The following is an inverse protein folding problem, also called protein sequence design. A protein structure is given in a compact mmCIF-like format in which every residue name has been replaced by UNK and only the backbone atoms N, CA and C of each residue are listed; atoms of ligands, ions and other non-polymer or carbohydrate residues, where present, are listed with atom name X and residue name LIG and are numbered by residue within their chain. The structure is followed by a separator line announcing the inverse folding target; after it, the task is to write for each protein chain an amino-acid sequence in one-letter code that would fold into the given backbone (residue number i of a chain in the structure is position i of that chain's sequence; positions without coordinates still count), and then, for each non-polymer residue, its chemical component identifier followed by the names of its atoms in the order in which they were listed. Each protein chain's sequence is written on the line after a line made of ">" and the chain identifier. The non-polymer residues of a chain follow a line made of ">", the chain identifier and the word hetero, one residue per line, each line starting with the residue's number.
data_IF_876310227962
#
_entry.id   IF_876310227962
#
_cell.length_a   1.000
_cell.length_b   1.000
_cell.length_c   1.000
_cell.angle_alpha   90.00
_cell.angle_beta   90.00
_cell.angle_gamma   90.00
#
_symmetry.space_group_name_H-M   'P 1'
#
loop_
_entity.id
_entity.type
_entity.pdbx_description
1 polymer ?
#
# COMPACT_ATOMS: atom_id res chain seq x y z
N UNK A 1 -7.27 -26.47 19.74
CA UNK A 1 -5.65 -25.63 20.20
C UNK A 1 -5.45 -25.10 18.62
N UNK A 2 -4.56 -23.55 18.18
CA UNK A 2 -4.58 -23.02 17.29
C UNK A 2 -5.69 -22.40 16.17
N UNK A 3 -5.88 -21.07 16.89
CA UNK A 3 -6.08 -19.79 15.83
C UNK A 3 -5.40 -19.00 16.36
N UNK A 4 -4.16 -18.77 15.74
CA UNK A 4 -3.71 -17.45 16.13
C UNK A 4 -3.72 -16.60 14.52
N UNK A 5 -4.66 -15.78 14.76
CA UNK A 5 -4.72 -14.23 14.35
C UNK A 5 -3.96 -13.28 14.71
N UNK A 6 -3.07 -13.06 14.74
CA UNK A 6 -2.14 -12.04 15.56
C UNK A 6 -1.97 -10.75 14.31
N UNK A 7 -3.30 -9.94 14.28
CA UNK A 7 -3.05 -8.91 13.52
C UNK A 7 -2.49 -7.50 14.21
N UNK A 8 -1.56 -7.20 13.65
CA UNK A 8 -0.70 -6.16 13.86
C UNK A 8 -1.49 -4.54 14.22
N UNK A 9 -1.39 -4.47 15.28
CA UNK A 9 -2.55 -3.48 16.30
C UNK A 9 -2.82 -1.69 15.21
N UNK A 10 -1.83 -1.20 13.99
CA UNK A 10 -1.50 -0.62 13.28
C UNK A 10 -2.50 -0.91 11.66
N UNK A 11 -2.68 -1.84 11.60
CA UNK A 11 -2.76 -2.22 10.14
C UNK A 11 -4.69 -2.66 10.97
N UNK A 12 -4.87 -3.07 11.85
CA UNK A 12 -6.09 -3.53 12.80
C UNK A 12 -7.19 -2.06 12.12
N UNK A 13 -6.35 -1.07 12.18
CA UNK A 13 -7.65 0.43 11.74
C UNK A 13 -8.28 -0.04 10.23
N UNK A 14 -8.32 -0.62 9.68
CA UNK A 14 -9.02 -0.39 8.25
C UNK A 14 -9.78 -1.85 7.57
N UNK A 15 -9.20 -2.94 7.92
CA UNK A 15 -9.88 -4.45 7.80
C UNK A 15 -10.66 -4.97 8.82
N UNK A 16 -12.37 -4.54 8.67
CA UNK A 16 -13.05 -5.70 9.48
C UNK A 16 -13.84 -6.16 7.98
N UNK A 17 -13.50 -7.15 8.06
CA UNK A 17 -13.22 -8.44 6.68
C UNK A 17 -14.34 -9.49 7.24
N UNK A 18 -15.29 -8.94 6.71
CA UNK A 18 -16.42 -9.76 6.32
C UNK A 18 -16.05 -10.96 5.32
N UNK A 19 -15.42 -12.05 5.88
CA UNK A 19 -15.30 -13.28 5.17
C UNK A 19 -16.60 -13.98 4.50
N UNK A 20 -16.76 -13.88 2.84
CA UNK A 20 -17.67 -14.27 2.45
C UNK A 20 -17.37 -15.92 2.00
N UNK A 21 -18.20 -16.52 2.17
CA UNK A 21 -17.56 -18.15 1.52
C UNK A 21 -17.14 -18.80 0.62
N UNK A 22 -16.63 -19.29 0.19
CA UNK A 22 -15.82 -19.54 -1.02
C UNK A 22 -16.56 -19.86 -1.81
N UNK A 23 -16.77 -19.23 -2.96
CA UNK A 23 -17.87 -19.63 -4.13
C UNK A 23 -17.45 -20.78 -4.76
N UNK A 24 -18.57 -21.65 -5.30
CA UNK A 24 -17.87 -23.05 -5.67
C UNK A 24 -18.00 -22.45 -7.12
N UNK A 25 -17.17 -23.35 -8.51
CA UNK A 25 -17.87 -23.07 -9.45
C UNK A 25 -19.16 -23.86 -10.11
N UNK A 26 -19.85 -23.19 -10.98
CA UNK A 26 -21.31 -23.59 -11.27
C UNK A 26 -21.23 -24.92 -12.06
N UNK A 27 -22.00 -25.88 -12.03
CA UNK A 27 -21.23 -27.06 -13.08
C UNK A 27 -22.18 -26.34 -14.21
N UNK A 28 -22.90 -25.67 -14.62
CA UNK A 28 -23.22 -24.70 -15.54
C UNK A 28 -22.41 -24.02 -16.67
N UNK A 29 -20.72 -24.17 -16.25
CA UNK A 29 -19.90 -23.35 -17.08
C UNK A 29 -19.72 -23.99 -18.26
N UNK A 30 -19.55 -22.98 -19.26
CA UNK A 30 -19.59 -23.63 -20.57
C UNK A 30 -18.09 -24.55 -21.44
N UNK A 31 -17.30 -24.97 -19.99
CA UNK A 31 -15.98 -25.06 -20.61
C UNK A 31 -16.00 -26.39 -20.33
N UNK A 32 -16.62 -27.54 -19.35
CA UNK A 32 -17.41 -28.99 -19.34
C UNK A 32 -16.58 -29.60 -18.03
N UNK A 33 -16.61 -30.64 -17.50
CA UNK A 33 -16.17 -30.84 -16.16
C UNK A 33 -14.94 -30.57 -15.84
N UNK A 34 -13.60 -31.18 -16.79
CA UNK A 34 -12.19 -31.12 -16.22
C UNK A 34 -11.72 -29.44 -15.60
N UNK A 35 -12.85 -28.76 -16.38
CA UNK A 35 -12.67 -27.08 -15.91
C UNK A 35 -13.17 -26.90 -14.61
N UNK A 36 -14.21 -27.32 -14.25
CA UNK A 36 -14.86 -27.28 -12.61
C UNK A 36 -14.00 -27.79 -11.93
N UNK A 37 -13.60 -28.46 -12.21
CA UNK A 37 -12.30 -28.86 -11.36
C UNK A 37 -11.11 -28.59 -10.79
N UNK A 38 -10.56 -27.98 -12.20
CA UNK A 38 -9.19 -27.16 -12.12
C UNK A 38 -9.57 -25.59 -11.35
N UNK A 39 -10.91 -24.90 -11.49
CA UNK A 39 -11.82 -23.95 -11.02
C UNK A 39 -11.91 -24.05 -9.44
N UNK A 40 -12.28 -25.66 -9.96
CA UNK A 40 -12.71 -25.52 -7.88
C UNK A 40 -11.26 -25.73 -6.89
N UNK A 41 -10.29 -26.55 -7.58
CA UNK A 41 -8.92 -26.27 -6.92
C UNK A 41 -8.55 -25.10 -6.18
N UNK A 42 -8.82 -23.80 -7.39
CA UNK A 42 -8.16 -22.44 -7.58
C UNK A 42 -9.20 -21.52 -5.89
N UNK A 43 -10.59 -22.25 -6.44
CA UNK A 43 -11.47 -21.55 -5.28
C UNK A 43 -11.47 -22.42 -3.80
N UNK A 44 -11.09 -23.27 -3.66
CA UNK A 44 -10.63 -24.13 -2.44
C UNK A 44 -9.51 -23.62 -1.78
N UNK A 45 -9.58 -23.41 -0.49
CA UNK A 45 -9.23 -22.28 0.33
C UNK A 45 -8.56 -20.58 -0.66
N UNK A 46 -9.82 -20.19 -1.31
CA UNK A 46 -9.70 -19.17 -1.74
C UNK A 46 -10.56 -18.33 -0.57
N UNK A 47 -10.01 -16.77 -0.40
CA UNK A 47 -10.67 -15.91 0.07
C UNK A 47 -11.18 -15.00 -0.91
N UNK A 48 -12.50 -14.53 -0.58
CA UNK A 48 -13.17 -12.91 -1.52
C UNK A 48 -13.23 -11.88 -0.25
N UNK A 49 -12.94 -11.10 -0.14
CA UNK A 49 -13.35 -10.05 0.83
C UNK A 49 -14.03 -8.55 -0.08
N UNK A 50 -15.24 -8.18 0.27
CA UNK A 50 -15.81 -7.13 0.19
C UNK A 50 -15.54 -5.89 1.02
N UNK A 51 -15.07 -4.73 0.53
CA UNK A 51 -14.98 -3.64 1.73
C UNK A 51 -15.68 -2.48 1.06
N UNK A 52 -16.74 -1.66 2.20
CA UNK A 52 -17.22 -0.71 1.72
C UNK A 52 -16.63 0.32 2.78
N UNK A 53 -15.87 1.76 2.63
CA UNK A 53 -15.83 2.77 3.51
C UNK A 53 -16.19 3.95 2.90
N UNK A 54 -16.40 4.80 3.54
CA UNK A 54 -17.02 6.17 3.54
C UNK A 54 -15.71 6.86 4.56
N UNK A 55 -15.32 7.83 3.87
CA UNK A 55 -14.02 8.87 4.63
C UNK A 55 -14.86 9.88 4.80
N UNK A 56 -14.74 10.72 5.77
CA UNK A 56 -15.42 12.35 5.63
C UNK A 56 -14.49 12.90 6.54
N UNK A 57 -14.13 14.08 5.45
CA UNK A 57 -12.50 14.94 6.24
C UNK A 57 -12.70 16.63 5.64
N UNK A 58 -12.28 17.12 6.83
CA UNK A 58 -12.07 18.52 7.03
C UNK A 58 -10.89 18.78 7.21
N UNK A 59 -10.05 19.76 6.41
CA UNK A 59 -9.04 20.58 6.59
C UNK A 59 -8.45 21.68 6.45
N UNK A 60 -8.55 21.93 7.16
CA UNK A 60 -8.19 23.85 7.27
C UNK A 60 -7.04 24.43 7.42
N UNK A 61 -6.38 25.27 6.58
CA UNK A 61 -4.74 25.78 7.13
C UNK A 61 -5.06 27.53 7.43
N UNK A 62 -4.53 27.81 8.73
CA UNK A 62 -4.26 29.15 9.09
C UNK A 62 -2.41 29.33 8.42
N UNK A 63 -3.10 30.91 7.96
CA UNK A 63 -2.06 31.56 7.52
C UNK A 63 -0.63 32.17 8.44
N UNK A 64 -1.18 32.01 9.60
CA UNK A 64 -0.29 32.37 10.91
C UNK A 64 -0.29 31.86 11.88
N UNK A 65 0.77 32.16 12.91
CA UNK A 65 0.38 30.94 14.44
C UNK A 65 -1.22 31.65 15.09
N UNK A 66 -0.99 30.11 15.97
CA UNK A 66 -1.97 30.24 16.95
C UNK A 66 -2.57 31.49 17.67
N UNK A 67 -3.31 32.21 17.28
CA UNK A 67 -3.53 33.82 18.02
C UNK A 67 -2.90 34.84 17.04
N UNK A 68 -2.39 35.01 15.90
CA UNK A 68 -1.17 35.86 15.21
C UNK A 68 -2.48 36.68 14.73
N UNK A 69 -2.13 37.91 14.11
CA UNK A 69 -2.44 39.20 13.25
C UNK A 69 -3.30 38.48 12.11
N UNK A 70 -2.71 38.02 11.24
CA UNK A 70 -3.36 37.62 9.96
C UNK A 70 -3.87 35.89 10.10
N UNK A 71 -4.80 35.54 11.29
CA UNK A 71 -5.23 34.13 11.65
C UNK A 71 -6.06 33.81 10.34
N UNK A 72 -6.42 33.98 9.04
CA UNK A 72 -6.88 33.23 8.01
C UNK A 72 -6.91 31.71 8.18
N UNK A 73 -8.40 31.34 8.44
CA UNK A 73 -8.59 30.12 8.22
C UNK A 73 -9.35 29.49 6.52
N UNK A 74 -8.79 28.91 6.09
CA UNK A 74 -8.88 28.47 5.08
C UNK A 74 -9.03 27.02 4.60
N UNK A 75 -10.55 26.59 4.29
CA UNK A 75 -9.97 24.87 3.60
C UNK A 75 -9.54 24.43 2.58
N UNK A 76 -8.71 23.84 3.11
CA UNK A 76 -7.80 22.34 1.81
C UNK A 76 -9.08 21.69 1.50
N UNK A 77 -8.76 20.68 2.41
CA UNK A 77 -10.07 19.31 2.01
C UNK A 77 -11.43 19.55 2.88
N UNK A 78 -12.32 19.26 2.02
CA UNK A 78 -14.00 18.94 2.27
C UNK A 78 -14.86 18.26 1.66
N UNK A 79 -14.01 16.97 2.08
CA UNK A 79 -15.27 16.14 0.84
C UNK A 79 -16.01 15.16 2.32
N UNK A 80 -16.78 13.95 1.62
CA UNK A 80 -16.96 12.97 1.94
C UNK A 80 -16.79 12.27 0.52
N UNK A 81 -16.15 10.99 1.05
CA UNK A 81 -15.91 9.91 -0.26
C UNK A 81 -15.86 8.56 -0.10
N UNK A 82 -15.94 7.82 -0.86
CA UNK A 82 -16.48 6.24 -0.64
C UNK A 82 -15.10 5.38 -1.63
N UNK A 83 -15.12 4.57 -0.83
CA UNK A 83 -14.05 3.10 -1.75
C UNK A 83 -15.22 1.90 -1.86
N UNK A 84 -15.98 1.29 -2.68
CA UNK A 84 -16.05 -0.32 -2.79
C UNK A 84 -14.68 -0.88 -3.43
N UNK A 85 -14.52 -1.63 -2.62
CA UNK A 85 -13.35 -2.93 -2.76
C UNK A 85 -13.46 -4.01 -2.64
N UNK A 86 -12.92 -5.08 -4.16
CA UNK A 86 -13.37 -6.45 -4.05
C UNK A 86 -12.07 -6.94 -4.29
N UNK A 87 -11.16 -7.73 -2.90
CA UNK A 87 -10.36 -8.56 -3.02
C UNK A 87 -10.21 -9.96 -3.29
N UNK A 88 -9.90 -10.67 -4.35
CA UNK A 88 -10.04 -11.91 -4.34
C UNK A 88 -8.17 -12.70 -4.38
N UNK A 89 -8.31 -13.83 -3.93
CA UNK A 89 -7.25 -14.15 -3.22
C UNK A 89 -7.41 -15.40 -3.61
N UNK A 90 -6.90 -16.62 -4.17
CA UNK A 90 -7.20 -17.95 -4.67
C UNK A 90 -6.56 -18.67 -3.66
N UNK A 91 -7.02 -20.34 -3.62
CA UNK A 91 -6.28 -21.40 -3.29
C UNK A 91 -4.70 -21.70 -4.06
N UNK A 92 -4.39 -23.04 -3.37
CA UNK A 92 -3.09 -23.17 -4.79
C UNK A 92 -3.49 -24.38 -5.33
N UNK A 93 -3.46 -24.34 -6.88
CA UNK A 93 -3.32 -25.37 -7.86
C UNK A 93 -2.26 -26.34 -7.82
N UNK A 94 -2.46 -27.10 -8.03
CA UNK A 94 -1.37 -28.68 -7.79
C UNK A 94 -0.66 -28.49 -6.23
N UNK A 95 -1.13 -27.62 -5.46
CA UNK A 95 -0.16 -27.39 -4.08
C UNK A 95 0.49 -26.30 -4.04
N UNK A 96 0.66 -25.87 -5.32
CA UNK A 96 1.89 -24.91 -5.26
C UNK A 96 1.55 -23.39 -5.87
N UNK A 97 0.36 -23.39 -6.90
CA UNK A 97 0.64 -22.49 -7.93
C UNK A 97 -0.83 -21.53 -7.31
N UNK A 98 -0.88 -20.29 -7.47
CA UNK A 98 -1.85 -19.57 -7.09
C UNK A 98 -2.04 -18.04 -7.69
N UNK A 99 -3.20 -17.01 -7.78
CA UNK A 99 -3.47 -15.84 -8.48
C UNK A 99 -4.18 -14.99 -7.60
N UNK A 100 -3.78 -13.86 -7.40
CA UNK A 100 -4.88 -13.16 -6.79
C UNK A 100 -4.99 -11.99 -7.34
N UNK A 101 -6.37 -11.20 -7.31
CA UNK A 101 -6.84 -10.38 -8.49
C UNK A 101 -7.75 -9.36 -7.21
N UNK A 102 -6.98 -7.81 -7.27
CA UNK A 102 -7.73 -6.92 -6.39
C UNK A 102 -8.02 -5.53 -6.91
N UNK A 103 -9.19 -5.06 -6.77
CA UNK A 103 -9.76 -4.10 -7.33
C UNK A 103 -10.46 -2.82 -6.02
N UNK A 104 -10.85 -1.89 -6.17
CA UNK A 104 -11.61 -1.21 -5.95
C UNK A 104 -12.28 0.21 -7.03
N UNK A 105 -13.62 0.36 -6.21
CA UNK A 105 -13.81 1.56 -7.37
C UNK A 105 -14.24 2.41 -6.20
N UNK A 106 -13.85 3.81 -6.82
CA UNK A 106 -14.13 5.24 -5.40
C UNK A 106 -14.75 6.30 -6.10
N UNK A 107 -15.21 7.04 -5.23
CA UNK A 107 -15.66 8.65 -6.33
C UNK A 107 -15.74 9.12 -4.81
N UNK A 108 -16.74 10.54 -5.27
CA UNK A 108 -17.17 11.36 -4.15
C UNK A 108 -18.48 11.78 -4.17
N UNK A 109 -18.79 11.63 -2.43
CA UNK A 109 -20.13 11.50 -2.64
C UNK A 109 -20.60 13.78 -2.36
N UNK A 110 -19.64 14.06 -1.62
CA UNK A 110 -19.40 15.34 -1.61
C UNK A 110 -18.05 15.53 -1.62
N UNK A 111 -17.80 16.92 -2.24
CA UNK A 111 -16.44 17.61 -2.39
C UNK A 111 -16.65 19.37 -2.69
N UNK A 112 -16.24 19.78 -1.83
CA UNK A 112 -15.97 21.43 -1.60
C UNK A 112 -14.33 21.84 -0.56
N UNK A 113 -13.43 20.71 -1.32
CA UNK A 113 -12.13 20.90 -1.04
C UNK A 113 -11.35 22.28 -2.20
N UNK A 114 -10.75 22.84 -1.83
CA UNK A 114 -9.96 24.13 -2.71
C UNK A 114 -10.01 23.49 -4.05
N UNK A 115 -10.54 24.47 -4.80
CA UNK A 115 -10.56 24.26 -6.01
C UNK A 115 -9.73 24.87 -6.92
N UNK A 116 -8.93 24.62 -7.80
CA UNK A 116 -7.89 25.17 -8.85
C UNK A 116 -8.34 25.57 -10.39
N UNK A 117 -8.02 25.79 -11.43
CA UNK A 117 -8.23 25.48 -12.97
C UNK A 117 -8.61 24.29 -13.34
N UNK A 118 -8.06 23.22 -12.46
CA UNK A 118 -8.10 21.88 -13.40
C UNK A 118 -8.81 21.16 -12.28
N UNK A 119 -9.94 21.57 -11.60
CA UNK A 119 -10.80 21.01 -10.49
C UNK A 119 -10.24 21.11 -9.06
N UNK A 120 -11.16 19.91 -8.10
CA UNK A 120 -10.87 20.18 -6.60
C UNK A 120 -9.47 19.54 -6.49
N UNK A 121 -9.15 20.00 -5.34
CA UNK A 121 -7.90 19.43 -5.11
C UNK A 121 -7.97 17.76 -4.20
N UNK A 122 -6.86 16.94 -4.87
CA UNK A 122 -7.37 15.36 -5.02
C UNK A 122 -7.17 15.07 -3.37
N UNK A 123 -8.24 14.34 -3.14
CA UNK A 123 -8.34 13.45 -2.02
C UNK A 123 -7.52 12.32 -1.96
N UNK A 124 -6.96 11.75 -0.99
CA UNK A 124 -6.09 10.56 -0.83
C UNK A 124 -7.48 9.14 -0.73
N UNK A 125 -8.74 8.98 -1.32
CA UNK A 125 -9.52 8.38 -0.72
C UNK A 125 -9.94 8.15 -2.68
N UNK A 126 -10.45 9.01 -3.55
CA UNK A 126 -11.03 8.68 -4.47
C UNK A 126 -9.82 9.33 -5.58
N UNK A 127 -9.60 8.30 -6.59
CA UNK A 127 -9.33 8.90 -7.60
C UNK A 127 -8.95 9.92 -8.38
N UNK A 128 -7.78 10.51 -8.57
CA UNK A 128 -7.74 11.66 -9.55
C UNK A 128 -7.21 11.68 -10.60
N UNK A 129 -7.39 12.59 -11.53
CA UNK A 129 -6.56 12.82 -12.94
C UNK A 129 -5.30 13.23 -13.00
N UNK A 130 -4.92 13.82 -11.66
CA UNK A 130 -3.38 13.82 -11.62
C UNK A 130 -3.15 13.89 -10.22
N UNK A 131 -1.54 13.89 -9.50
CA UNK A 131 -1.23 13.92 -8.67
C UNK A 131 -2.19 14.79 -7.02
N UNK A 132 -2.27 15.93 -7.55
CA UNK A 132 -2.51 17.18 -7.07
C UNK A 132 -4.44 17.38 -7.14
N UNK A 133 -4.97 17.21 -8.40
CA UNK A 133 -6.20 17.79 -8.81
C UNK A 133 -7.12 16.71 -9.45
N UNK A 134 -8.24 16.82 -9.58
CA UNK A 134 -9.34 16.30 -10.40
C UNK A 134 -9.62 15.08 -9.48
N UNK A 135 -10.31 15.55 -8.49
CA UNK A 135 -10.86 14.21 -7.31
C UNK A 135 -11.61 13.96 -7.75
N UNK A 136 -12.75 12.49 -8.09
CA UNK A 136 -13.65 12.39 -8.77
C UNK A 136 -14.20 12.14 -9.88
N UNK A 137 -13.62 12.96 -10.75
CA UNK A 137 -13.18 12.99 -12.18
C UNK A 137 -12.20 11.64 -13.08
N UNK A 138 -11.26 11.45 -12.43
CA UNK A 138 -10.68 10.21 -13.12
C UNK A 138 -11.72 9.01 -13.03
N UNK A 139 -10.79 7.83 -14.06
CA UNK A 139 -11.47 6.31 -13.88
C UNK A 139 -11.47 6.16 -12.28
N UNK A 140 -13.19 5.66 -12.18
CA UNK A 140 -13.32 5.39 -10.45
C UNK A 140 -12.48 4.26 -10.29
N UNK A 141 -12.05 3.15 -10.94
CA UNK A 141 -11.65 1.82 -11.02
C UNK A 141 -10.35 1.54 -11.31
N UNK A 142 -9.42 0.99 -9.68
CA UNK A 142 -8.08 0.85 -9.84
C UNK A 142 -7.79 -0.53 -9.88
N UNK A 143 -7.26 -1.21 -10.22
CA UNK A 143 -6.59 -2.66 -10.15
C UNK A 143 -5.50 -2.49 -9.38
N UNK A 144 -5.29 -2.59 -7.70
CA UNK A 144 -4.17 -2.69 -6.85
C UNK A 144 -3.66 -3.89 -6.98
N UNK A 145 -4.14 -5.29 -6.94
CA UNK A 145 -3.62 -6.73 -6.86
C UNK A 145 -4.01 -7.31 -8.08
N UNK A 146 -2.75 -7.99 -8.98
CA UNK A 146 -2.74 -8.63 -10.26
C UNK A 146 -1.23 -9.26 -10.08
N UNK A 147 -1.13 -10.48 -8.81
CA UNK A 147 -0.38 -11.32 -8.58
C UNK A 147 -0.15 -12.83 -9.07
N UNK A 148 0.65 -13.32 -9.28
CA UNK A 148 0.99 -15.05 -9.04
C UNK A 148 1.33 -14.95 -8.04
N UNK A 149 0.99 -15.98 -7.00
CA UNK A 149 1.78 -16.02 -5.78
C UNK A 149 1.78 -18.25 -5.65
N UNK A 150 3.49 -18.60 -5.43
CA UNK A 150 4.16 -19.29 -5.08
C UNK A 150 4.66 -20.21 -3.82
N UNK A 151 4.12 -21.58 -3.46
CA UNK A 151 4.36 -21.86 -2.51
C UNK A 151 5.50 -22.98 -2.51
N UNK A 152 6.53 -23.15 -1.91
CA UNK A 152 7.13 -24.81 -1.51
C UNK A 152 6.84 -25.29 -0.22
N UNK A 153 6.19 -26.35 -0.03
CA UNK A 153 6.03 -26.73 1.71
C UNK A 153 5.22 -25.60 2.20
N UNK A 154 5.92 -25.53 3.18
CA UNK A 154 4.63 -24.74 4.67
C UNK A 154 5.75 -23.38 4.47
N UNK A 155 7.18 -23.68 4.47
CA UNK A 155 8.11 -22.74 4.83
C UNK A 155 8.74 -21.42 3.39
N UNK A 156 8.00 -21.83 2.61
CA UNK A 156 8.72 -20.66 1.83
C UNK A 156 7.14 -20.30 0.39
N UNK A 157 7.32 -19.09 0.40
CA UNK A 157 6.07 -18.75 -0.27
C UNK A 157 6.97 -17.46 -1.28
N UNK A 158 6.40 -17.38 -2.45
CA UNK A 158 6.65 -16.24 -3.50
C UNK A 158 5.40 -15.30 -4.28
N UNK A 159 5.72 -14.31 -4.44
CA UNK A 159 4.75 -13.56 -4.92
C UNK A 159 5.05 -12.69 -6.42
N UNK A 160 4.78 -12.43 -7.55
CA UNK A 160 5.16 -11.47 -8.05
C UNK A 160 3.67 -11.01 -9.59
N UNK A 161 4.32 -9.88 -9.27
CA UNK A 161 3.01 -8.60 -10.17
C UNK A 161 2.88 -7.76 -9.54
N UNK A 162 1.71 -7.13 -9.65
CA UNK A 162 1.20 -5.97 -9.09
C UNK A 162 0.74 -6.48 -7.66
N UNK A 163 1.32 -6.13 -6.61
CA UNK A 163 1.35 -6.75 -5.00
C UNK A 163 1.77 -5.18 -3.42
N UNK A 164 1.33 -5.82 -2.54
CA UNK A 164 1.20 -4.69 -2.16
C UNK A 164 2.84 -5.34 -0.86
N UNK A 165 3.44 -4.59 -0.25
CA UNK A 165 4.20 -5.37 0.51
C UNK A 165 3.81 -5.54 1.67
N UNK A 166 4.71 -6.73 2.18
CA UNK A 166 4.18 -7.62 3.64
C UNK A 166 4.48 -6.37 4.48
N UNK A 167 5.42 -5.77 4.41
CA UNK A 167 5.56 -4.39 5.55
C UNK A 167 7.22 -5.30 6.56
N UNK A 168 7.31 -6.24 6.13
CA UNK A 168 8.34 -7.38 6.98
C UNK A 168 9.60 -6.22 6.88
N UNK A 169 10.40 -5.91 5.94
CA UNK A 169 11.33 -4.98 5.67
C UNK A 169 10.95 -3.42 6.10
N UNK A 170 11.64 -2.98 5.48
CA UNK A 170 11.95 -1.29 5.57
C UNK A 170 10.74 -0.88 4.31
N UNK A 171 10.13 -1.70 3.50
CA UNK A 171 9.48 -1.07 2.40
C UNK A 171 7.98 -1.91 2.98
N UNK A 172 6.70 -1.00 3.28
CA UNK A 172 5.70 -0.99 3.59
C UNK A 172 4.37 -0.57 2.89
N UNK A 173 3.21 -1.07 2.89
CA UNK A 173 1.99 -0.17 1.77
C UNK A 173 1.88 1.35 2.52
N UNK A 174 1.33 1.99 1.82
CA UNK A 174 1.33 3.01 1.85
C UNK A 174 0.39 3.89 2.50
N UNK A 175 0.11 5.24 3.66
CA UNK A 175 -1.30 5.49 4.19
C UNK A 175 -2.60 5.88 2.86
N UNK A 176 -3.25 4.89 3.28
CA UNK A 176 -4.64 5.17 3.00
C UNK A 176 -5.46 3.87 3.23
N UNK A 177 -7.11 4.57 3.58
CA UNK A 177 -7.73 3.20 3.06
C UNK A 177 -7.67 2.78 2.15
N UNK A 178 -7.35 2.94 1.23
CA UNK A 178 -6.55 2.22 -0.05
C UNK A 178 -5.35 1.51 -0.41
N UNK A 179 -5.11 0.50 -0.73
CA UNK A 179 -3.45 0.68 -0.70
C UNK A 179 -2.87 1.16 -1.91
N UNK A 180 -1.74 1.45 -1.32
CA UNK A 180 -0.96 1.34 -2.88
C UNK A 180 -0.24 0.12 -3.55
N UNK A 181 -0.33 0.19 -4.75
CA UNK A 181 -0.03 -0.53 -5.51
C UNK A 181 1.83 -0.92 -6.20
N UNK A 182 2.45 -1.91 -5.71
CA UNK A 182 4.26 -2.14 -6.28
C UNK A 182 4.25 -3.15 -7.15
N UNK A 183 4.68 -3.14 -8.73
CA UNK A 183 5.58 -3.61 -9.60
C UNK A 183 6.39 -4.44 -9.21
N UNK A 184 6.45 -5.76 -8.67
CA UNK A 184 7.34 -6.84 -8.10
C UNK A 184 7.11 -7.94 -7.71
N UNK A 185 8.01 -8.05 -6.57
CA UNK A 185 7.71 -9.47 -5.97
C UNK A 185 8.29 -9.31 -4.63
N UNK A 186 7.69 -10.62 -4.24
CA UNK A 186 8.03 -10.50 -2.70
C UNK A 186 8.41 -11.99 -2.21
N UNK A 187 9.15 -12.42 -1.40
CA UNK A 187 9.50 -14.18 -0.96
C UNK A 187 9.54 -13.73 0.25
N UNK A 188 9.22 -15.08 0.91
CA UNK A 188 8.92 -15.35 2.27
C UNK A 188 9.91 -16.83 2.61
N UNK A 189 10.60 -16.72 3.43
CA UNK A 189 11.28 -18.09 4.04
C UNK A 189 10.93 -18.19 5.71
N UNK A 190 10.38 -19.66 6.32
CA UNK A 190 10.26 -19.24 7.41
C UNK A 190 11.60 -20.08 7.84
N UNK A 191 11.84 -19.93 9.00
CA UNK A 191 13.35 -20.21 9.57
C UNK A 191 13.14 -20.98 11.02
N UNK A 192 12.82 -21.49 11.41
CA UNK A 192 12.23 -21.97 12.82
C UNK A 192 11.10 -20.92 13.24
N UNK A 193 11.33 -20.39 14.26
CA UNK A 193 10.35 -19.06 14.66
C UNK A 193 9.99 -18.08 14.00
N UNK A 194 11.42 -17.71 13.62
CA UNK A 194 11.42 -16.60 12.71
C UNK A 194 10.98 -16.83 10.69
N UNK A 195 10.55 -15.57 10.45
CA UNK A 195 10.21 -15.41 9.13
C UNK A 195 11.06 -14.36 8.19
N UNK A 196 11.94 -14.55 7.51
CA UNK A 196 12.52 -13.94 6.89
C UNK A 196 12.30 -13.52 4.77
N UNK A 197 11.84 -12.09 5.20
CA UNK A 197 11.15 -11.73 3.59
C UNK A 197 12.34 -10.40 2.94
N UNK A 198 12.10 -10.88 1.64
CA UNK A 198 12.79 -9.71 0.84
C UNK A 198 11.92 -9.64 -0.10
N UNK A 199 12.21 -7.96 -0.14
CA UNK A 199 11.19 -7.80 -1.22
C UNK A 199 11.78 -6.94 -2.36
N UNK A 200 11.42 -7.26 -3.50
CA UNK A 200 12.18 -5.93 -5.11
C UNK A 200 10.50 -5.41 -5.43
N UNK A 201 11.13 -3.95 -5.73
CA UNK A 201 9.92 -3.46 -6.84
C UNK A 201 10.83 -3.03 -7.86
N UNK A 202 10.10 -1.98 -8.98
CA UNK A 202 10.73 -1.31 -10.20
C UNK A 202 9.20 -0.07 -10.50
N UNK A 203 8.41 0.00 -9.83
CA UNK A 203 7.08 0.76 -9.88
C UNK A 203 6.45 0.94 -8.79
N UNK A 204 5.75 2.01 -8.66
CA UNK A 204 4.36 2.00 -7.48
C UNK A 204 3.63 2.87 -7.76
N UNK A 205 2.58 2.79 -7.51
CA UNK A 205 1.56 3.46 -7.58
C UNK A 205 1.02 3.99 -6.50
N UNK A 206 0.89 5.17 -5.88
CA UNK A 206 0.09 6.03 -4.46
C UNK A 206 -1.41 5.10 -5.14
N UNK A 207 -2.38 5.02 -3.49
CA UNK A 207 -3.30 5.01 -3.73
C UNK A 207 -4.95 5.12 -4.48
N UNK A 208 -4.64 6.41 -4.73
CA UNK A 208 -5.21 7.44 -5.76
C UNK A 208 -4.76 8.01 -7.19
N UNK A 209 -3.80 7.23 -7.69
CA UNK A 209 -3.48 7.37 -8.85
C UNK A 209 -3.75 6.30 -9.94
N UNK A 210 -4.13 6.36 -10.81
CA UNK A 210 -4.64 4.89 -11.75
C UNK A 210 -3.21 4.19 -12.57
N UNK A 211 -2.73 4.84 -12.82
CA UNK A 211 -1.32 4.40 -13.17
C UNK A 211 0.23 5.13 -12.73
N UNK A 212 0.96 4.70 -13.10
CA UNK A 212 2.53 5.39 -13.14
C UNK A 212 2.97 6.23 -13.82
N UNK A 213 2.49 6.24 -14.88
CA UNK A 213 2.08 7.59 -15.90
C UNK A 213 1.16 9.18 -15.61
N UNK A 214 0.38 8.61 -14.61
CA UNK A 214 -0.64 9.36 -14.20
C UNK A 214 0.37 10.18 -12.98
N UNK A 215 1.43 9.96 -12.89
CA UNK A 215 2.56 10.79 -11.62
C UNK A 215 3.10 12.16 -12.66
N UNK A 216 1.68 12.32 -13.39
CA UNK A 216 1.66 13.77 -13.80
C UNK A 216 2.97 14.49 -12.82
N UNK A 217 4.29 15.05 -13.00
CA UNK A 217 5.13 15.72 -12.30
C UNK A 217 4.01 16.62 -11.42
N UNK A 218 3.78 16.35 -10.29
CA UNK A 218 3.83 17.54 -9.21
C UNK A 218 4.92 17.80 -9.25
N UNK A 219 5.14 19.04 -10.23
CA UNK A 219 6.72 19.65 -10.04
C UNK A 219 7.73 19.33 -8.82
N UNK A 220 7.15 19.62 -7.02
CA UNK A 220 7.27 19.78 -5.99
C UNK A 220 8.09 18.03 -5.41
N UNK A 221 7.17 17.55 -6.07
CA UNK A 221 7.12 15.47 -6.15
C UNK A 221 7.74 14.48 -7.41
N UNK A 222 8.32 15.40 -8.40
CA UNK A 222 9.34 14.71 -9.25
C UNK A 222 10.61 14.16 -8.93
N UNK A 223 10.39 13.10 -8.07
CA UNK A 223 11.17 12.33 -7.84
C UNK A 223 11.50 10.81 -8.36
N UNK A 224 12.26 10.22 -8.90
CA UNK A 224 12.28 9.06 -9.95
C UNK A 224 13.26 8.52 -8.82
N UNK A 225 12.86 6.55 -8.94
CA UNK A 225 13.89 5.78 -8.70
C UNK A 225 13.75 4.76 -9.81
N UNK A 226 14.90 4.12 -9.82
CA UNK A 226 15.09 2.95 -10.21
C UNK A 226 14.84 1.61 -10.23
N UNK A 227 15.29 1.41 -8.52
CA UNK A 227 14.63 0.01 -8.18
C UNK A 227 14.82 0.24 -6.66
N UNK A 228 13.80 -0.35 -6.29
CA UNK A 228 13.48 -0.74 -4.69
C UNK A 228 13.68 -1.87 -3.91
N UNK A 229 14.43 -2.07 -3.05
CA UNK A 229 14.23 -3.13 -2.09
C UNK A 229 14.31 -3.42 -0.82
N UNK A 230 13.67 -4.18 -0.08
CA UNK A 230 14.05 -4.51 1.00
C UNK A 230 14.29 -6.14 1.73
N UNK A 231 15.19 -6.42 2.56
CA UNK A 231 15.11 -7.67 3.19
C UNK A 231 14.71 -7.45 4.77
N UNK A 232 13.72 -8.02 5.55
CA UNK A 232 13.11 -8.18 6.57
C UNK A 232 13.45 -9.50 7.79
N UNK A 233 13.32 -9.28 8.46
CA UNK A 233 13.58 -10.41 9.49
C UNK A 233 12.74 -10.17 10.95
N UNK A 234 11.56 -11.46 11.24
CA UNK A 234 10.47 -11.14 12.05
C UNK A 234 10.43 -12.38 12.95
N UNK A 235 10.11 -12.50 14.12
CA UNK A 235 9.54 -13.47 14.87
C UNK A 235 9.95 -13.30 16.75
N UNK A 236 9.25 -13.99 16.88
CA UNK A 236 8.90 -14.47 18.26
C UNK A 236 10.62 -14.51 19.27
N UNK A 237 11.11 -13.53 20.07
CA UNK A 237 12.05 -14.07 20.94
C UNK A 237 12.09 -14.94 21.76
N UNK A 238 10.87 -14.98 22.64
CA UNK A 238 10.49 -15.25 23.37
C UNK A 238 8.58 -15.24 23.36
N UNK A 239 8.16 -16.12 23.86
CA UNK A 239 6.29 -16.05 24.32
C UNK A 239 5.83 -15.15 24.01
N UNK A 240 6.12 -13.75 24.93
CA UNK A 240 6.22 -12.45 25.32
C UNK A 240 6.80 -11.34 24.35
N UNK A 241 7.76 -11.75 23.65
CA UNK A 241 8.46 -10.82 23.30
C UNK A 241 8.87 -11.37 21.58
N UNK A 242 8.43 -10.19 20.58
CA UNK A 242 8.33 -10.13 19.23
C UNK A 242 8.97 -8.85 18.82
N UNK A 243 10.01 -9.31 17.84
CA UNK A 243 10.29 -8.27 17.18
C UNK A 243 10.55 -8.28 15.73
N UNK A 244 10.89 -7.11 14.83
CA UNK A 244 11.41 -7.20 13.41
C UNK A 244 12.00 -6.56 13.33
N UNK A 245 13.07 -6.74 12.44
CA UNK A 245 14.07 -5.83 11.78
C UNK A 245 13.66 -5.72 10.40
N UNK A 246 14.80 -4.78 9.73
CA UNK A 246 14.73 -4.46 8.13
C UNK A 246 15.93 -3.36 7.89
N UNK A 247 16.49 -3.80 6.53
CA UNK A 247 17.23 -2.86 5.70
C UNK A 247 16.51 -2.86 4.13
N UNK A 248 16.55 -1.71 3.85
CA UNK A 248 16.13 -1.66 2.70
C UNK A 248 16.73 -0.52 1.68
N UNK A 249 17.15 -0.68 0.84
CA UNK A 249 17.64 0.06 -0.16
C UNK A 249 16.57 1.17 -1.71
N UNK A 250 17.03 2.12 -1.98
CA UNK A 250 16.14 2.86 -3.17
C UNK A 250 17.38 3.22 -4.13
N UNK A 251 17.38 2.63 -5.22
CA UNK A 251 18.76 3.14 -6.21
C UNK A 251 18.08 4.13 -7.25
N UNK A 252 19.15 4.73 -7.73
CA UNK A 252 19.00 5.22 -8.62
C UNK A 252 17.69 6.87 -8.35
N UNK A 253 17.96 6.70 -7.32
CA UNK A 253 17.05 8.22 -6.31
C UNK A 253 17.16 9.43 -7.83
N UNK A 254 16.64 10.00 -7.59
CA UNK A 254 16.53 11.75 -8.66
C UNK A 254 15.76 12.68 -7.81
N UNK A 255 16.08 13.64 -7.40
CA UNK A 255 15.57 14.32 -6.74
C UNK A 255 15.29 15.75 -7.57
N UNK A 256 13.94 16.14 -8.20
CA UNK A 256 14.23 17.71 -8.69
C UNK A 256 14.70 18.93 -7.46
N UNK A 257 15.09 19.92 -8.28
CA UNK A 257 16.34 20.28 -7.71
C UNK A 257 15.92 21.92 -7.98
N UNK A 258 15.58 22.49 -9.32
CA UNK A 258 15.52 23.64 -9.77
C UNK A 258 13.68 23.31 -10.35
N UNK A 259 13.00 24.20 -10.12
CA UNK A 259 11.48 24.32 -10.64
C UNK A 259 10.90 25.48 -10.83
N UNK A 260 10.79 25.83 -11.86
CA UNK A 260 9.58 27.02 -12.79
C UNK A 260 8.36 26.83 -12.72
N UNK A 261 7.69 27.26 -11.72
CA UNK A 261 6.37 27.27 -11.32
C UNK A 261 5.49 28.19 -12.44
N UNK A 262 6.06 29.32 -13.09
CA UNK A 262 5.52 30.05 -14.06
C UNK A 262 5.42 29.15 -15.37
N UNK A 263 6.51 28.32 -15.48
CA UNK A 263 6.33 27.56 -16.91
C UNK A 263 5.90 26.09 -16.51
N UNK A 264 5.45 25.65 -15.54
CA UNK A 264 5.08 24.55 -15.10
C UNK A 264 5.80 23.32 -15.38
N UNK A 265 7.74 23.68 -15.16
CA UNK A 265 8.29 22.77 -15.37
C UNK A 265 9.63 22.34 -14.60
N UNK A 266 10.32 21.13 -14.68
CA UNK A 266 11.53 20.98 -13.72
C UNK A 266 12.67 21.17 -14.22
N UNK A 267 13.47 22.23 -13.99
CA UNK A 267 14.41 23.24 -14.72
C UNK A 267 16.08 22.62 -14.41
N UNK A 268 16.08 21.79 -13.08
CA UNK A 268 17.23 20.88 -13.08
C UNK A 268 17.34 19.72 -11.62
N UNK A 269 18.34 19.13 -12.02
CA UNK A 269 17.95 17.82 -10.95
C UNK A 269 19.18 17.87 -10.09
N UNK A 270 18.98 17.13 -8.89
CA UNK A 270 20.32 16.42 -8.25
C UNK A 270 20.93 15.43 -8.81
N UNK A 271 21.93 15.19 -8.76
CA UNK A 271 23.14 13.76 -9.04
C UNK A 271 22.32 12.73 -8.84
N UNK A 272 22.04 11.33 -9.42
CA UNK A 272 21.73 10.45 -9.01
C UNK A 272 22.20 10.00 -7.78
N UNK A 273 21.43 8.97 -6.18
CA UNK A 273 21.95 8.78 -5.40
C UNK A 273 21.26 7.52 -5.01
N UNK A 274 21.61 6.35 -4.20
CA UNK A 274 21.07 5.79 -3.82
C UNK A 274 21.08 5.90 -2.07
N UNK A 275 19.86 5.50 -1.67
CA UNK A 275 19.20 6.02 -0.05
C UNK A 275 19.48 4.58 0.93
N UNK A 276 19.33 4.20 1.71
CA UNK A 276 19.24 3.40 2.62
C UNK A 276 18.02 3.71 3.72
N UNK A 277 17.37 2.65 3.94
CA UNK A 277 16.46 2.42 4.97
C UNK A 277 16.87 1.38 6.42
N UNK A 278 16.19 2.24 7.51
CA UNK A 278 16.31 0.93 8.27
C UNK A 278 15.12 0.89 9.18
N UNK A 279 14.82 -0.20 9.56
CA UNK A 279 13.71 -0.20 10.68
C UNK A 279 14.28 -1.37 11.95
N UNK A 280 13.22 -1.01 12.61
CA UNK A 280 13.68 -1.68 14.02
C UNK A 280 12.29 -1.51 15.10
N UNK A 281 11.47 -2.83 15.03
CA UNK A 281 10.28 -3.04 15.87
C UNK A 281 10.43 -4.21 17.12
N UNK A 282 9.76 -3.59 17.94
CA UNK A 282 9.82 -4.59 19.21
C UNK A 282 8.43 -4.39 19.80
N UNK A 283 7.94 -5.62 20.05
CA UNK A 283 6.72 -5.89 20.58
C UNK A 283 7.01 -6.20 21.82
N UNK A 284 6.72 -6.07 23.14
CA UNK A 284 6.49 -6.88 24.45
C UNK A 284 5.45 -6.70 24.88
N UNK A 285 4.95 -7.92 25.39
CA UNK A 285 3.34 -8.43 26.13
C UNK A 285 3.68 -8.70 27.81
N UNK A 286 3.27 -7.13 28.49
CA UNK A 286 3.62 -7.14 29.38
C UNK A 286 2.55 -7.86 30.45
N UNK A 287 1.53 -8.21 29.75
CA UNK A 287 -0.09 -8.71 30.49
C UNK A 287 -1.10 -9.18 29.22
N UNK A 288 -2.08 -10.10 29.31
CA UNK A 288 -2.94 -10.18 28.68
C UNK A 288 -3.67 -9.30 28.19
N UNK A 289 -3.56 -7.93 29.06
CA UNK A 289 -4.20 -6.66 28.70
C UNK A 289 -3.17 -5.47 28.46
N UNK A 290 -2.03 -5.54 28.55
CA UNK A 290 -1.20 -4.78 28.04
C UNK A 290 -0.02 -5.29 27.20
N UNK A 291 0.28 -4.63 26.21
CA UNK A 291 1.17 -4.60 25.18
C UNK A 291 2.46 -3.12 24.90
N UNK A 292 3.96 -3.56 25.65
CA UNK A 292 4.45 -2.28 24.57
C UNK A 292 4.78 -2.45 23.59
N UNK A 293 4.47 -1.51 22.74
CA UNK A 293 5.42 -1.77 21.08
C UNK A 293 6.61 -0.40 20.90
N UNK A 294 7.83 -0.54 20.71
CA UNK A 294 8.45 0.15 19.96
C UNK A 294 8.92 0.29 18.79
N UNK A 295 8.48 1.11 17.51
CA UNK A 295 8.80 0.83 16.20
C UNK A 295 9.85 2.31 16.48
N UNK A 296 10.78 2.14 15.10
CA UNK A 296 11.87 2.86 14.70
C UNK A 296 12.12 2.54 13.26
N UNK A 297 12.05 3.70 12.77
CA UNK A 297 12.16 3.58 11.00
C UNK A 297 13.59 4.97 10.78
N UNK A 298 14.44 4.66 9.88
CA UNK A 298 15.26 5.47 9.67
C UNK A 298 15.46 5.61 8.34
N UNK A 299 16.31 6.45 7.81
CA UNK A 299 15.92 6.76 6.17
C UNK A 299 17.29 7.70 6.22
N UNK A 300 18.49 7.25 5.26
CA UNK A 300 20.19 7.56 4.93
C UNK A 300 19.62 8.11 3.57
N UNK A 301 19.89 9.31 3.61
CA UNK A 301 19.08 10.06 2.28
C UNK A 301 20.60 11.47 2.21
N UNK A 302 21.13 11.52 1.44
CA UNK A 302 22.58 12.83 1.30
C UNK A 302 21.80 14.17 1.05
N UNK A 303 20.52 13.90 0.15
CA UNK A 303 19.81 14.96 -0.28
C UNK A 303 18.62 15.60 -0.35
N UNK A 304 18.03 14.71 1.18
CA UNK A 304 16.98 15.51 1.47
C UNK A 304 17.62 15.42 3.00
N UNK A 305 18.06 14.36 3.76
CA UNK A 305 18.32 14.61 5.12
C UNK A 305 19.68 15.07 5.99
N UNK A 306 20.27 15.68 4.35
CA UNK A 306 21.97 16.07 4.93
C UNK A 306 21.77 17.36 6.19
N UNK A 307 22.42 17.05 7.32
CA UNK A 307 22.38 17.60 9.10
C UNK A 307 23.06 17.37 9.71
#
# INVERSE_FOLDING_TARGET
>A
MDKFFKVSALTAAMFGAVAVAPATASTESAAGGEYVEKVNEFMQDSSLNAMFVVDTRSRTRTTGKPGGENGDRWSRLNYSSYNAIIDFTSGYHDGWLGADVAAYYSGDLYNDSWKGADGYLCNEISTCTNLDWGAGDGDQLKVYKAALKFKTGENFNARFGMLQAGGNGTIGNVWSFVPGTYRGFELNAKLGDFNLSYFGADQFTAPWLLHEDDYAPALWSDTSWSYLHSLGLNGNITDALFFQVGLGQATGVKYANGIDWGAGQVTSYHDETDNTSYKAYLKYTVSDRTTLAFDFYGVDDDVKYDG
#
